data_IF_911788216045
#
_entry.id   IF_911788216045
#
_cell.length_a   1.000
_cell.length_b   1.000
_cell.length_c   1.000
_cell.angle_alpha   90.00
_cell.angle_beta   90.00
_cell.angle_gamma   90.00
#
_symmetry.space_group_name_H-M   'P 1'
#
loop_
_entity.id
_entity.type
_entity.pdbx_description
1 polymer ?
#
# COMPACT_ATOMS: atom_id res chain seq x y z
N UNK A 1 -9.96 -15.96 10.53
CA UNK A 1 -9.09 -14.85 9.95
C UNK A 1 -7.49 -15.34 9.84
N UNK A 2 -7.07 -15.05 8.41
CA UNK A 2 -5.23 -15.79 8.19
C UNK A 2 -4.91 -14.18 8.15
N UNK A 3 -3.47 -14.95 9.05
CA UNK A 3 -2.83 -13.17 9.30
C UNK A 3 -2.37 -12.56 8.09
N UNK A 4 -2.22 -11.55 7.51
CA UNK A 4 -1.37 -11.03 6.35
C UNK A 4 0.25 -10.95 6.59
N UNK A 5 0.52 -11.65 5.42
CA UNK A 5 1.99 -12.34 4.99
C UNK A 5 2.64 -10.68 5.19
N UNK A 6 3.57 -10.91 6.44
CA UNK A 6 4.52 -9.66 6.50
C UNK A 6 6.00 -9.85 5.72
N UNK A 7 6.17 -9.13 4.51
CA UNK A 7 7.72 -8.76 4.01
C UNK A 7 8.59 -8.14 4.70
N UNK A 8 9.95 -8.47 4.25
CA UNK A 8 10.70 -6.61 4.70
C UNK A 8 10.48 -6.14 3.91
N UNK A 9 11.07 -4.67 4.58
CA UNK A 9 10.90 -3.07 4.02
C UNK A 9 11.47 -3.43 2.23
N UNK A 10 12.86 -3.88 2.40
CA UNK A 10 13.44 -4.20 1.26
C UNK A 10 12.92 -5.06 0.20
N UNK A 11 12.21 -6.37 0.13
CA UNK A 11 11.05 -6.63 -0.35
C UNK A 11 10.14 -6.06 -0.97
N UNK A 12 9.33 -5.57 0.24
CA UNK A 12 8.22 -3.99 -0.30
C UNK A 12 8.97 -3.48 -1.24
N UNK A 13 10.04 -2.60 -0.99
CA UNK A 13 10.92 -1.12 -2.21
C UNK A 13 10.93 -2.00 -3.75
N UNK A 14 10.95 -3.06 -3.43
CA UNK A 14 11.84 -3.47 -4.86
C UNK A 14 10.86 -4.05 -5.76
N UNK A 15 9.49 -4.54 -5.22
CA UNK A 15 8.41 -4.89 -5.59
C UNK A 15 7.17 -3.22 -6.26
N UNK A 16 7.07 -2.66 -5.39
CA UNK A 16 6.48 -1.06 -5.69
C UNK A 16 7.92 -0.26 -6.71
N UNK A 17 8.73 -0.78 -6.74
CA UNK A 17 9.71 0.14 -7.46
C UNK A 17 9.93 -0.84 -8.91
N UNK A 18 9.09 -2.17 -9.33
CA UNK A 18 9.22 -2.68 -10.26
C UNK A 18 7.80 -2.83 -10.90
N UNK A 19 6.71 -1.39 -10.15
CA UNK A 19 5.58 -1.81 -10.69
C UNK A 19 4.69 -2.92 -10.75
N UNK A 20 4.96 -3.87 -9.49
CA UNK A 20 4.67 -5.27 -9.34
C UNK A 20 3.26 -5.90 -8.29
N UNK A 21 3.70 -4.45 -7.69
CA UNK A 21 2.58 -4.33 -6.22
C UNK A 21 2.74 -2.82 -6.07
N UNK A 22 1.50 -2.61 -5.14
CA UNK A 22 0.83 -1.01 -4.49
C UNK A 22 1.19 -0.99 -3.14
N UNK A 23 1.83 0.05 -3.12
CA UNK A 23 1.41 0.48 -1.53
C UNK A 23 0.51 1.16 -0.66
N UNK A 24 -0.13 0.78 -0.04
CA UNK A 24 -0.73 1.68 0.51
C UNK A 24 -0.71 1.95 2.11
N UNK A 25 -0.64 2.81 2.49
CA UNK A 25 -0.58 3.91 3.68
C UNK A 25 -1.91 3.16 4.09
N UNK A 26 -2.11 2.40 5.34
CA UNK A 26 -3.32 2.18 6.21
C UNK A 26 -3.35 3.16 6.80
N UNK A 27 -3.00 4.24 7.37
CA UNK A 27 -3.46 5.05 8.34
C UNK A 27 -4.78 5.32 7.95
N UNK A 28 -5.68 5.56 8.93
CA UNK A 28 -7.10 6.27 8.58
C UNK A 28 -6.70 7.61 8.23
N UNK A 29 -5.88 9.23 8.85
CA UNK A 29 -5.48 10.04 8.71
C UNK A 29 -4.84 10.27 7.71
N UNK A 30 -5.59 11.08 6.73
CA UNK A 30 -4.90 11.62 5.46
C UNK A 30 -4.04 12.54 5.88
N UNK A 31 -3.80 13.63 7.27
CA UNK A 31 -2.97 14.37 7.26
C UNK A 31 -1.76 13.57 7.97
N UNK A 32 -1.66 12.46 8.50
CA UNK A 32 -0.63 12.07 9.05
C UNK A 32 -0.09 11.14 7.32
N UNK A 33 -1.09 10.87 6.18
CA UNK A 33 -0.87 10.11 5.32
C UNK A 33 0.64 11.49 4.50
N UNK A 34 -0.18 12.81 4.24
CA UNK A 34 0.44 13.62 3.81
C UNK A 34 1.86 14.25 4.53
N UNK A 35 2.29 13.91 6.18
CA UNK A 35 3.41 14.01 6.29
C UNK A 35 4.32 13.04 6.43
N UNK A 36 3.69 11.75 5.86
CA UNK A 36 4.73 10.43 6.60
C UNK A 36 4.57 9.45 5.41
N UNK A 37 4.04 10.00 4.54
CA UNK A 37 3.50 8.59 3.21
C UNK A 37 5.43 8.63 2.67
N UNK A 38 5.46 6.80 2.56
CA UNK A 38 6.05 7.11 1.75
C UNK A 38 6.19 7.08 0.21
N UNK A 39 7.39 7.90 -0.53
CA UNK A 39 7.56 7.71 -1.77
C UNK A 39 6.96 6.50 -2.50
N UNK A 40 5.67 7.13 -3.47
CA UNK A 40 5.56 5.85 -4.33
C UNK A 40 4.37 5.44 -3.37
N UNK A 41 3.60 5.85 -2.25
CA UNK A 41 2.86 4.95 -1.44
C UNK A 41 1.31 6.39 -1.97
N UNK A 42 -0.10 5.26 -2.01
CA UNK A 42 -1.30 6.10 -1.80
C UNK A 42 -1.60 6.29 -0.61
N UNK A 43 -2.75 6.45 -0.02
CA UNK A 43 -3.82 6.62 1.25
C UNK A 43 -4.82 5.46 0.94
N UNK A 44 -5.23 5.01 1.85
CA UNK A 44 -6.02 4.35 2.54
C UNK A 44 -7.37 4.90 1.66
N UNK A 45 -7.45 6.18 1.38
CA UNK A 45 -8.81 6.83 0.75
C UNK A 45 -8.70 6.65 -0.72
N UNK A 46 -7.63 6.78 -1.66
CA UNK A 46 -7.34 6.41 -2.99
C UNK A 46 -7.45 5.32 -3.00
N UNK A 47 -6.82 4.11 -2.54
CA UNK A 47 -6.78 2.80 -3.01
C UNK A 47 -8.26 2.29 -2.89
N UNK A 48 -9.46 2.35 -1.97
CA UNK A 48 -10.83 2.43 -1.82
C UNK A 48 -11.82 2.64 -3.12
N UNK A 49 -11.48 3.78 -3.47
CA UNK A 49 -11.60 4.71 -5.19
C UNK A 49 -11.16 3.78 -6.26
N UNK A 50 -9.63 3.09 -5.89
CA UNK A 50 -9.48 2.35 -7.01
C UNK A 50 -9.98 0.96 -7.25
N UNK A 51 -10.03 0.19 -6.22
CA UNK A 51 -10.86 -1.08 -5.95
C UNK A 51 -12.01 -1.33 -6.80
N UNK A 52 -12.79 -0.46 -7.16
CA UNK A 52 -13.45 -1.17 -8.22
C UNK A 52 -12.86 -1.26 -9.93
N UNK A 53 -11.34 -0.97 -10.14
CA UNK A 53 -11.12 -1.25 -11.40
C UNK A 53 -9.56 -1.41 -11.21
N UNK A 54 -9.13 -2.30 -9.88
CA UNK A 54 -7.57 -3.23 -9.66
C UNK A 54 -8.38 -4.79 -9.96
N UNK A 55 -7.75 -5.11 -10.75
CA UNK A 55 -7.10 -6.46 -10.42
C UNK A 55 -6.94 -7.10 -9.37
N UNK A 56 -8.31 -8.88 -9.23
CA UNK A 56 -7.61 -9.22 -8.08
C UNK A 56 -6.10 -10.21 -7.64
N UNK A 57 -5.46 -9.88 -9.44
CA UNK A 57 -3.91 -10.09 -9.28
C UNK A 57 -3.02 -9.06 -8.49
N UNK A 58 -3.36 -8.25 -8.19
CA UNK A 58 -2.47 -7.07 -8.44
C UNK A 58 -1.83 -7.16 -6.42
N UNK A 59 -0.82 -7.17 -6.85
CA UNK A 59 -0.38 -7.74 -4.86
C UNK A 59 -0.16 -6.09 -4.50
N UNK A 60 -0.66 -5.90 -3.21
CA UNK A 60 -1.05 -4.85 -2.25
C UNK A 60 -0.25 -4.74 -0.95
N UNK A 61 0.59 -4.22 -0.76
CA UNK A 61 1.45 -4.03 0.19
C UNK A 61 0.52 -3.07 1.19
N UNK A 62 0.22 -3.69 2.46
CA UNK A 62 0.16 -2.42 3.54
C UNK A 62 1.00 -2.01 4.72
N UNK A 63 1.09 -1.18 4.76
CA UNK A 63 1.79 -0.16 6.16
C UNK A 63 1.25 0.97 6.94
N UNK A 64 1.65 0.47 8.27
CA UNK A 64 1.21 1.79 9.33
C UNK A 64 2.78 1.53 10.26
N UNK A 65 2.96 2.76 10.90
CA UNK A 65 3.40 2.79 12.26
C UNK A 65 2.47 2.67 13.47
#
# INVERSE_FOLDING_TARGET
MTEPNRISVEDARQKVSAGAALLVCAYDDDEKFKNNHLQGAISLNDFKSKLPSLSTEQEIIFFCA
#
